data_IF_389588615660
#
_entry.id   IF_389588615660
#
_cell.length_a   1.000
_cell.length_b   1.000
_cell.length_c   1.000
_cell.angle_alpha   90.00
_cell.angle_beta   90.00
_cell.angle_gamma   90.00
#
_symmetry.space_group_name_H-M   'P 1'
#
loop_
_entity.id
_entity.type
_entity.pdbx_description
1 polymer ?
#
# COMPACT_ATOMS: atom_id res chain seq x y z
N UNK A 1 13.84 -11.63 2.51
CA UNK A 1 13.64 -12.26 3.50
C UNK A 1 12.69 -14.10 3.58
N UNK A 2 13.07 -14.86 4.55
CA UNK A 2 12.58 -15.86 4.50
C UNK A 2 11.91 -16.40 5.57
N UNK A 3 11.23 -17.37 5.20
CA UNK A 3 10.73 -18.12 6.26
C UNK A 3 11.14 -18.51 8.01
N UNK A 4 12.68 -18.95 7.50
CA UNK A 4 13.85 -18.69 8.35
C UNK A 4 13.97 -17.67 9.24
N UNK A 5 13.33 -16.45 9.26
CA UNK A 5 13.86 -15.21 9.83
C UNK A 5 15.15 -14.45 9.00
N UNK A 6 15.41 -14.60 7.78
CA UNK A 6 16.19 -13.92 7.03
C UNK A 6 15.50 -12.15 6.79
N UNK A 7 16.08 -11.58 6.78
CA UNK A 7 15.91 -9.97 7.02
C UNK A 7 15.61 -9.83 5.33
N UNK A 8 14.79 -9.05 5.13
CA UNK A 8 14.51 -8.32 3.02
C UNK A 8 16.01 -7.81 3.39
N UNK A 9 16.16 -7.35 2.06
CA UNK A 9 17.32 -6.21 1.67
C UNK A 9 16.99 -5.01 1.80
N UNK A 10 17.79 -3.91 1.95
CA UNK A 10 17.10 -2.73 2.23
C UNK A 10 16.38 -1.96 1.12
N UNK A 11 15.50 -0.97 1.19
CA UNK A 11 14.81 -0.15 0.25
C UNK A 11 14.96 0.05 -0.67
N UNK A 12 16.56 0.53 -0.57
CA UNK A 12 17.71 1.14 -2.17
C UNK A 12 17.53 0.27 -3.10
N UNK A 13 17.30 -1.06 -2.79
CA UNK A 13 16.86 -2.21 -4.15
C UNK A 13 16.10 -3.38 -3.74
N UNK A 14 15.00 -2.86 -3.19
CA UNK A 14 13.45 -3.88 -3.51
C UNK A 14 12.49 -2.59 -4.17
N UNK A 15 12.15 -3.70 -5.27
CA UNK A 15 11.31 -2.78 -6.29
C UNK A 15 9.63 -3.85 -5.69
N UNK A 16 8.53 -2.78 -5.54
CA UNK A 16 7.19 -3.19 -5.66
C UNK A 16 6.15 -2.82 -6.16
N UNK A 17 5.30 -3.60 -6.31
CA UNK A 17 3.87 -3.01 -7.32
C UNK A 17 2.88 -3.59 -6.63
N UNK A 18 1.92 -2.92 -6.56
CA UNK A 18 0.26 -3.24 -6.71
C UNK A 18 -0.11 -4.82 -6.96
N UNK A 19 -0.47 -5.82 -6.28
CA UNK A 19 -1.23 -7.15 -6.95
C UNK A 19 -2.49 -6.56 -7.89
N UNK A 20 -2.83 -7.90 -8.88
CA UNK A 20 -4.23 -7.95 -9.00
C UNK A 20 -5.11 -7.33 -7.99
N UNK A 21 -5.04 -8.28 -7.06
CA UNK A 21 -6.30 -8.42 -6.26
C UNK A 21 -6.37 -7.43 -5.01
N UNK A 22 -4.83 -6.59 -5.41
CA UNK A 22 -5.00 -5.17 -4.26
C UNK A 22 -5.81 -4.30 -4.71
N UNK A 23 -6.63 -4.25 -6.54
CA UNK A 23 -7.30 -3.48 -6.53
C UNK A 23 -8.45 -3.63 -6.40
N UNK A 24 -9.23 -4.80 -6.16
CA UNK A 24 -10.57 -5.31 -5.57
C UNK A 24 -10.52 -4.28 -4.30
N UNK A 25 -9.80 -4.10 -3.61
CA UNK A 25 -9.69 -2.96 -2.09
C UNK A 25 -10.22 -1.81 -2.18
N UNK A 26 -9.30 -1.30 -3.67
CA UNK A 26 -9.66 0.14 -4.02
C UNK A 26 -10.58 0.73 -4.74
N UNK A 27 -11.53 -0.35 -5.04
CA UNK A 27 -12.57 -0.35 -6.42
C UNK A 27 -13.15 0.85 -5.83
N UNK A 28 -13.76 1.60 -6.69
CA UNK A 28 -14.69 2.70 -6.48
C UNK A 28 -14.32 3.88 -5.53
N UNK A 29 -13.56 3.66 -5.33
CA UNK A 29 -12.67 4.88 -4.08
C UNK A 29 -12.88 6.33 -4.97
N UNK A 30 -12.70 6.61 -5.75
CA UNK A 30 -13.39 8.28 -6.63
C UNK A 30 -14.86 8.12 -6.56
N UNK A 31 -15.16 7.52 -5.97
CA UNK A 31 -17.12 7.48 -6.38
C UNK A 31 -17.84 7.88 -4.77
N UNK A 32 -17.29 8.78 -3.86
CA UNK A 32 -17.60 9.16 -2.63
C UNK A 32 -17.92 8.17 -2.01
N UNK A 33 -17.22 6.97 -1.99
CA UNK A 33 -17.55 5.53 -1.13
C UNK A 33 -17.52 5.70 0.27
N UNK A 34 -16.55 6.54 0.78
CA UNK A 34 -16.22 7.00 2.37
C UNK A 34 -15.86 7.97 2.18
N UNK A 35 -15.92 8.35 3.60
CA UNK A 35 -15.42 9.66 4.29
C UNK A 35 -13.91 9.83 4.01
N UNK A 36 -13.01 10.87 3.78
CA UNK A 36 -11.72 11.41 3.87
C UNK A 36 -11.78 12.20 5.17
N UNK A 37 -10.34 11.78 5.40
CA UNK A 37 -10.06 12.19 6.73
C UNK A 37 -8.24 13.17 6.47
N UNK A 38 -8.29 14.31 7.00
CA UNK A 38 -6.77 15.14 7.17
C UNK A 38 -5.57 14.23 7.82
N UNK A 39 -4.51 14.71 6.61
CA UNK A 39 -3.54 14.01 6.89
C UNK A 39 -3.21 14.60 7.99
N UNK A 40 -1.37 14.45 8.44
CA UNK A 40 -0.68 14.95 9.05
C UNK A 40 -0.36 16.31 9.55
N UNK A 41 -0.48 17.00 8.74
CA UNK A 41 -0.28 18.93 8.35
C UNK A 41 -1.75 19.10 7.71
N UNK A 42 -3.03 18.49 7.85
CA UNK A 42 -4.04 19.31 7.00
C UNK A 42 -4.03 19.53 5.55
N UNK A 43 -2.68 19.17 4.90
CA UNK A 43 -2.39 20.23 3.56
C UNK A 43 -3.27 18.96 2.35
#
# INVERSE_FOLDING_TARGET
GSVDGDAPAAMRYTEIRLDRIAHELLNDLDRETVDFVPNYDET
#
